data_IF_364983641012
#
_entry.id   IF_364983641012
#
_cell.length_a   1.000
_cell.length_b   1.000
_cell.length_c   1.000
_cell.angle_alpha   90.00
_cell.angle_beta   90.00
_cell.angle_gamma   90.00
#
_symmetry.space_group_name_H-M   'P 1'
#
loop_
_entity.id
_entity.type
_entity.pdbx_description
1 polymer ?
#
# COMPACT_ATOMS: atom_id res chain seq x y z
N UNK A 1 -6.01 -16.74 59.25
CA UNK A 1 -5.04 -16.67 58.76
C UNK A 1 -5.62 -15.84 57.10
N UNK A 2 -5.54 -14.15 57.19
CA UNK A 2 -5.52 -13.67 55.48
C UNK A 2 -4.14 -14.13 54.92
N UNK A 3 -4.49 -13.64 53.75
CA UNK A 3 -3.37 -12.98 53.15
C UNK A 3 -3.97 -13.45 51.37
N UNK A 4 -4.99 -11.84 50.96
CA UNK A 4 -4.36 -10.75 50.63
C UNK A 4 -3.56 -11.09 48.70
N UNK A 5 -4.13 -11.05 47.85
CA UNK A 5 -4.10 -10.26 46.33
C UNK A 5 -3.75 -10.79 45.35
N UNK A 6 -3.68 -10.01 44.58
CA UNK A 6 -3.73 -9.47 43.04
C UNK A 6 -3.35 -10.63 41.70
N UNK A 7 -3.79 -9.73 40.45
CA UNK A 7 -4.07 -10.13 39.11
C UNK A 7 -4.80 -10.71 38.15
N UNK A 8 -6.03 -9.53 37.39
CA UNK A 8 -5.04 -8.27 36.86
C UNK A 8 -4.73 -8.77 35.55
N UNK A 9 -4.97 -9.25 34.59
CA UNK A 9 -4.50 -9.41 33.21
C UNK A 9 -5.53 -8.59 32.02
N UNK A 10 -5.65 -8.03 31.38
CA UNK A 10 -5.95 -7.11 30.67
C UNK A 10 -4.88 -7.05 29.84
N UNK A 11 -5.07 -6.29 28.50
CA UNK A 11 -4.58 -6.12 27.33
C UNK A 11 -3.56 -6.69 26.87
N UNK A 12 -3.41 -6.91 25.17
CA UNK A 12 -2.92 -5.74 23.96
C UNK A 12 -3.96 -5.97 23.19
N UNK A 13 -5.00 -4.81 22.94
CA UNK A 13 -4.55 -3.84 22.43
C UNK A 13 -3.68 -3.88 20.91
N UNK A 14 -4.33 -4.55 19.93
CA UNK A 14 -3.83 -3.62 18.60
C UNK A 14 -4.43 -2.56 17.80
N UNK A 15 -4.84 -1.42 18.56
CA UNK A 15 -4.88 -0.20 18.19
C UNK A 15 -4.33 0.08 16.75
N UNK A 16 -4.80 1.04 15.84
CA UNK A 16 -3.99 1.14 14.44
C UNK A 16 -4.63 1.37 13.01
N UNK A 17 -5.70 1.03 13.00
CA UNK A 17 -6.29 1.46 11.85
C UNK A 17 -8.17 1.84 11.71
N UNK A 18 -8.56 3.28 12.48
CA UNK A 18 -9.55 3.99 12.29
C UNK A 18 -9.70 3.88 10.75
N UNK A 19 -10.44 2.97 10.21
CA UNK A 19 -10.94 3.08 9.23
C UNK A 19 -12.46 3.52 9.05
N UNK A 20 -13.17 2.87 10.69
CA UNK A 20 -14.51 3.50 10.14
C UNK A 20 -14.60 4.74 9.89
N UNK A 21 -15.74 4.54 8.60
CA UNK A 21 -17.15 5.90 8.69
C UNK A 21 -17.32 6.33 9.47
N UNK A 22 -16.91 8.06 9.45
CA UNK A 22 -17.19 9.16 9.96
C UNK A 22 -18.11 9.75 8.75
N UNK A 23 -19.75 9.28 8.94
CA UNK A 23 -20.78 9.95 8.55
C UNK A 23 -20.99 10.85 6.82
N UNK A 24 -22.17 10.88 6.53
CA UNK A 24 -22.89 11.80 6.08
C UNK A 24 -22.66 12.39 4.55
N UNK A 25 -23.61 12.43 3.97
CA UNK A 25 -23.78 13.02 2.17
C UNK A 25 -22.84 13.84 2.36
N UNK A 26 -22.13 13.64 0.76
CA UNK A 26 -21.34 14.49 0.20
C UNK A 26 -19.85 14.35 0.06
N UNK A 27 -18.92 13.67 0.54
CA UNK A 27 -17.90 13.53 0.11
C UNK A 27 -17.56 12.42 -1.46
N UNK A 28 -16.69 12.84 -2.27
CA UNK A 28 -16.17 12.13 -3.26
C UNK A 28 -15.61 11.21 -2.77
N UNK A 29 -15.38 10.17 -3.39
CA UNK A 29 -14.32 9.26 -3.13
C UNK A 29 -12.84 9.87 -3.09
N UNK A 30 -12.55 9.61 -2.11
CA UNK A 30 -10.65 9.61 -1.43
C UNK A 30 -10.42 8.62 -2.23
N UNK A 31 -9.76 8.44 -3.45
CA UNK A 31 -9.22 8.06 -4.71
C UNK A 31 -7.48 7.82 -4.06
N UNK A 32 -6.97 6.79 -4.37
CA UNK A 32 -5.75 6.59 -3.98
C UNK A 32 -5.24 5.84 -4.87
N UNK A 33 -3.63 5.56 -5.05
CA UNK A 33 -2.81 4.84 -5.46
C UNK A 33 -2.09 3.80 -4.63
N UNK A 34 -2.47 2.71 -4.47
CA UNK A 34 -1.59 1.78 -3.54
C UNK A 34 -0.13 0.87 -4.56
N UNK A 35 0.19 0.47 -3.52
CA UNK A 35 1.62 -0.50 -4.10
C UNK A 35 1.66 -1.49 -2.91
N UNK A 36 1.15 -2.66 -3.66
CA UNK A 36 1.38 -4.33 -2.88
C UNK A 36 2.52 -5.02 -3.18
N UNK A 37 2.96 -5.64 -2.80
CA UNK A 37 3.63 -6.84 -2.59
C UNK A 37 3.57 -7.89 -2.06
N UNK A 38 3.80 -8.91 -3.24
CA UNK A 38 4.08 -10.29 -2.91
C UNK A 38 4.47 -10.47 -1.84
N UNK A 39 3.64 -11.27 -0.42
CA UNK A 39 4.96 -11.72 0.60
C UNK A 39 5.88 -13.27 0.06
N UNK A 40 5.35 -13.80 -1.14
CA UNK A 40 6.18 -14.98 -1.34
C UNK A 40 6.88 -15.16 -2.82
N UNK A 41 6.93 -13.81 -3.41
CA UNK A 41 7.47 -13.72 -4.68
C UNK A 41 8.23 -12.29 -4.83
N UNK A 42 8.99 -12.16 -5.39
CA UNK A 42 9.33 -10.70 -5.79
C UNK A 42 8.73 -9.98 -6.93
N UNK A 43 7.38 -9.83 -6.99
CA UNK A 43 6.15 -8.96 -7.63
C UNK A 43 5.66 -8.27 -6.53
N UNK A 44 5.11 -6.94 -7.09
CA UNK A 44 4.55 -6.02 -6.50
C UNK A 44 3.64 -5.49 -7.42
N UNK A 45 2.60 -5.06 -7.20
CA UNK A 45 1.56 -5.07 -8.15
C UNK A 45 0.80 -3.16 -7.61
N UNK A 46 0.47 -2.32 -8.73
CA UNK A 46 0.22 -0.74 -8.39
C UNK A 46 -1.22 -0.84 -9.34
N UNK A 47 -1.68 0.20 -8.44
CA UNK A 47 -3.21 0.28 -8.86
C UNK A 47 -4.00 1.24 -8.50
N UNK A 48 -5.47 1.43 -8.89
CA UNK A 48 -5.98 2.62 -8.29
C UNK A 48 -6.98 2.35 -7.56
N UNK A 49 -7.68 2.85 -6.53
CA UNK A 49 -9.03 2.25 -5.82
C UNK A 49 -9.26 3.55 -5.08
N UNK A 50 -11.10 3.63 -4.83
CA UNK A 50 -11.61 4.43 -4.12
C UNK A 50 -11.76 4.08 -2.94
N UNK A 51 -11.37 2.66 -3.12
CA UNK A 51 -11.67 1.23 -1.07
C UNK A 51 -10.61 0.34 -1.41
N UNK A 52 -9.38 0.77 -0.92
CA UNK A 52 -8.40 -0.44 -0.67
C UNK A 52 -8.25 -1.44 0.31
N UNK A 53 -9.35 -1.26 1.29
CA UNK A 53 -9.32 -2.50 2.51
C UNK A 53 -10.10 -3.61 1.36
N UNK A 54 -11.12 -3.33 0.83
CA UNK A 54 -12.12 -4.36 -0.01
C UNK A 54 -11.25 -4.88 -1.58
N UNK A 55 -10.25 -3.91 -2.24
CA UNK A 55 -9.33 -4.11 -2.96
C UNK A 55 -8.27 -4.96 -2.68
N UNK A 56 -7.99 -5.10 -1.40
CA UNK A 56 -6.80 -5.88 -1.28
C UNK A 56 -7.55 -7.38 -0.65
N UNK A 57 -8.59 -7.20 -0.36
CA UNK A 57 -9.48 -8.79 -0.13
C UNK A 57 -9.74 -9.31 -1.22
N UNK A 58 -9.75 -8.54 -2.53
CA UNK A 58 -9.92 -9.07 -3.67
C UNK A 58 -8.83 -9.69 -4.42
N UNK A 59 -7.64 -9.19 -4.19
CA UNK A 59 -6.22 -9.54 -4.37
C UNK A 59 -6.01 -10.28 -3.98
N UNK A 60 -6.29 -10.66 -2.67
CA UNK A 60 -6.29 -12.08 -1.82
C UNK A 60 -7.32 -13.25 -2.34
N UNK A 61 -8.12 -12.65 -2.78
CA UNK A 61 -9.08 -13.83 -3.61
C UNK A 61 -10.15 -14.23 -2.18
N UNK A 62 -10.39 -13.37 -1.06
CA UNK A 62 -11.35 -13.64 0.06
C UNK A 62 -12.32 -12.83 -0.75
N UNK A 63 -12.65 -12.24 -1.56
CA UNK A 63 -13.57 -11.34 -1.92
C UNK A 63 -14.08 -11.83 -3.79
N UNK A 64 -15.20 -11.75 -4.28
CA UNK A 64 -15.03 -11.94 -5.96
C UNK A 64 -14.61 -10.43 -6.54
N UNK A 65 -14.25 -10.78 -7.75
CA UNK A 65 -13.70 -9.15 -8.76
C UNK A 65 -11.85 -9.08 -8.38
N UNK A 66 -11.01 -9.48 -8.56
CA UNK A 66 -9.74 -9.66 -8.02
C UNK A 66 -9.38 -10.25 -9.38
N UNK A 67 -8.33 -9.05 -9.71
CA UNK A 67 -7.63 -9.38 -11.01
C UNK A 67 -7.06 -11.12 -11.25
N UNK A 68 -7.47 -11.81 -11.89
CA UNK A 68 -6.79 -13.03 -12.84
C UNK A 68 -5.48 -13.04 -12.28
N UNK A 69 -4.61 -11.63 -12.83
CA UNK A 69 -3.04 -11.33 -12.56
C UNK A 69 -2.81 -11.98 -11.17
N UNK A 70 -3.34 -11.40 -10.31
CA UNK A 70 -2.90 -10.98 -8.54
C UNK A 70 -2.96 -12.51 -8.21
N UNK A 71 -3.46 -13.50 -8.61
CA UNK A 71 -3.93 -15.19 -8.26
C UNK A 71 -2.68 -15.88 -7.54
N UNK A 72 -1.63 -15.31 -8.59
CA UNK A 72 -0.67 -16.36 -8.64
C UNK A 72 0.85 -15.26 -7.62
N UNK A 73 0.41 -14.06 -7.20
CA UNK A 73 1.29 -13.62 -6.05
C UNK A 73 0.86 -13.68 -4.51
N UNK A 74 -0.36 -14.39 -4.51
CA UNK A 74 -1.07 -14.26 -2.82
C UNK A 74 -0.29 -14.61 -2.13
N UNK A 75 0.05 -14.47 -0.63
CA UNK A 75 -0.99 -13.34 -0.03
C UNK A 75 -0.04 -11.83 -0.52
N UNK A 76 -1.13 -11.12 -0.84
CA UNK A 76 -0.53 -9.59 -1.08
C UNK A 76 -0.60 -8.87 -0.03
N UNK A 77 0.56 -7.88 0.64
CA UNK A 77 0.89 -7.09 1.67
C UNK A 77 0.61 -5.65 0.80
N UNK A 78 0.17 -4.98 2.19
CA UNK A 78 0.07 -3.42 1.51
C UNK A 78 1.67 -2.51 1.85
N UNK A 79 2.25 -2.56 0.51
CA UNK A 79 3.62 -1.55 0.95
C UNK A 79 3.09 -0.30 0.92
N UNK A 80 2.44 1.02 -0.07
CA UNK A 80 2.58 2.11 0.00
C UNK A 80 1.05 2.68 -0.51
N UNK A 81 0.40 3.24 0.27
CA UNK A 81 -0.59 3.78 0.15
C UNK A 81 -0.90 5.53 -0.44
N UNK A 82 -0.92 6.49 -1.66
CA UNK A 82 -0.53 7.71 -1.94
C UNK A 82 -2.33 8.07 -1.82
N UNK A 83 -2.28 9.73 -1.10
CA UNK A 83 -3.76 10.28 -1.22
C UNK A 83 -3.98 11.13 -1.64
N UNK A 84 -4.62 12.25 -1.39
CA UNK A 84 -4.61 13.54 -1.86
C UNK A 84 -4.87 13.78 -2.94
N UNK A 85 -5.82 12.90 -4.12
CA UNK A 85 -6.20 13.06 -5.37
C UNK A 85 -6.83 14.24 -5.21
N UNK A 86 -7.15 15.17 -6.11
CA UNK A 86 -8.13 15.97 -6.46
C UNK A 86 -9.80 15.25 -6.92
N UNK A 87 -8.94 13.79 -8.15
CA UNK A 87 -9.82 12.95 -8.66
C UNK A 87 -9.38 11.61 -9.29
N UNK A 88 -10.22 11.29 -10.00
CA UNK A 88 -9.85 9.80 -10.21
C UNK A 88 -8.73 10.02 -11.58
N UNK A 89 -8.41 10.62 -12.21
CA UNK A 89 -7.75 10.94 -13.53
C UNK A 89 -6.33 12.07 -13.38
N UNK A 90 -6.42 12.11 -12.04
CA UNK A 90 -5.01 12.18 -11.28
C UNK A 90 -4.24 11.30 -10.58
N UNK A 91 -4.99 10.46 -9.98
CA UNK A 91 -4.66 8.88 -9.22
C UNK A 91 -4.03 7.92 -10.57
N UNK A 92 -5.03 8.17 -11.78
CA UNK A 92 -4.58 7.41 -13.16
C UNK A 92 -3.23 8.20 -13.57
N UNK A 93 -3.06 8.77 -13.74
CA UNK A 93 -1.74 9.71 -14.01
C UNK A 93 -1.02 9.77 -13.12
N UNK A 94 -0.49 9.74 -12.01
CA UNK A 94 0.07 8.99 -11.06
C UNK A 94 0.92 7.59 -11.23
N UNK A 95 -0.10 6.46 -11.51
CA UNK A 95 -0.10 5.34 -11.74
C UNK A 95 0.60 4.72 -12.83
N UNK A 96 0.43 6.02 -13.95
CA UNK A 96 1.23 5.42 -15.04
C UNK A 96 2.37 5.99 -15.42
N UNK A 97 2.38 6.91 -14.56
CA UNK A 97 3.85 7.95 -14.27
C UNK A 97 4.68 7.21 -13.38
N UNK A 98 4.31 6.45 -12.76
CA UNK A 98 4.92 5.46 -11.37
C UNK A 98 5.30 4.27 -12.01
N UNK A 99 4.48 3.82 -12.71
CA UNK A 99 4.62 2.56 -14.00
C UNK A 99 5.73 3.00 -14.87
N UNK A 100 5.51 3.96 -15.47
CA UNK A 100 6.65 4.50 -16.49
C UNK A 100 8.61 4.77 -15.99
N UNK A 101 8.38 5.65 -14.99
CA UNK A 101 9.03 5.81 -14.53
C UNK A 101 10.14 4.54 -13.65
N UNK A 102 9.43 3.49 -13.05
CA UNK A 102 9.32 2.50 -12.56
C UNK A 102 10.43 1.50 -13.76
N UNK A 103 10.02 1.14 -15.03
CA UNK A 103 10.45 0.75 -16.07
C UNK A 103 11.64 1.26 -16.89
N UNK A 104 11.72 2.59 -16.71
CA UNK A 104 13.02 3.63 -16.94
C UNK A 104 14.17 3.74 -16.00
N UNK A 105 13.81 2.86 -14.72
CA UNK A 105 14.75 3.11 -13.90
C UNK A 105 16.21 2.02 -14.01
N UNK A 106 17.39 2.08 -14.05
CA UNK A 106 18.28 1.30 -14.10
C UNK A 106 17.65 -0.23 -13.16
N UNK A 107 18.14 -1.05 -13.66
CA UNK A 107 17.81 -2.17 -12.24
C UNK A 107 19.51 -2.50 -11.95
N UNK A 108 19.59 -2.26 -10.83
CA UNK A 108 21.13 -2.29 -9.89
C UNK A 108 21.47 -3.66 -9.79
N UNK A 109 22.52 -4.84 -10.34
CA UNK A 109 22.66 -5.80 -10.67
C UNK A 109 23.61 -6.56 -9.46
N UNK A 110 23.32 -7.79 -9.11
CA UNK A 110 23.87 -8.59 -8.65
C UNK A 110 24.54 -8.26 -6.87
N UNK A 111 23.41 -8.52 -5.88
CA UNK A 111 23.82 -8.51 -4.82
C UNK A 111 22.58 -9.33 -4.26
N UNK A 112 22.77 -10.22 -3.32
CA UNK A 112 22.34 -11.47 -2.66
C UNK A 112 21.32 -11.40 -1.61
N UNK A 113 20.62 -9.71 -2.11
CA UNK A 113 19.60 -9.72 -1.09
C UNK A 113 18.47 -9.78 -1.32
N UNK A 114 17.56 -10.00 -0.77
CA UNK A 114 16.44 -10.50 -0.19
C UNK A 114 15.17 -9.57 -1.20
N UNK A 115 14.93 -10.89 -2.45
CA UNK A 115 14.13 -9.86 -3.90
C UNK A 115 13.22 -8.98 -3.61
N UNK A 116 12.40 -9.26 -2.86
CA UNK A 116 11.12 -8.32 -2.14
C UNK A 116 11.60 -6.88 -1.51
N UNK A 117 13.14 -7.19 -1.03
CA UNK A 117 13.51 -5.49 -0.68
C UNK A 117 13.92 -4.77 -1.44
N UNK A 118 14.51 -5.10 -2.28
CA UNK A 118 15.11 -4.68 -3.69
C UNK A 118 13.92 -4.43 -4.76
N UNK A 119 12.90 -4.77 -4.77
CA UNK A 119 11.73 -4.55 -5.42
C UNK A 119 11.12 -3.40 -5.20
N UNK A 120 10.90 -3.38 -3.70
CA UNK A 120 10.39 -2.21 -2.94
C UNK A 120 11.22 -1.13 -3.25
N UNK A 121 12.91 -0.97 -2.70
CA UNK A 121 13.30 0.06 -2.98
C UNK A 121 13.61 0.42 -4.65
N UNK A 122 13.17 -0.19 -5.32
CA UNK A 122 13.12 0.36 -6.78
C UNK A 122 12.17 0.59 -6.82
N UNK A 123 10.81 0.63 -6.17
CA UNK A 123 9.58 0.83 -6.13
C UNK A 123 9.50 2.34 -5.40
N UNK A 124 10.27 2.85 -4.58
CA UNK A 124 10.40 3.38 -3.72
C UNK A 124 11.25 4.60 -4.39
N UNK A 125 12.27 4.61 -4.86
CA UNK A 125 12.97 5.03 -5.90
C UNK A 125 12.56 5.63 -7.36
N UNK A 126 11.28 5.23 -7.78
CA UNK A 126 10.63 5.63 -8.81
C UNK A 126 9.33 6.38 -8.28
N UNK A 127 8.90 6.01 -7.01
CA UNK A 127 8.07 6.89 -6.38
C UNK A 127 8.30 8.09 -6.35
N UNK A 128 9.88 8.40 -5.20
CA UNK A 128 10.08 9.51 -4.89
C UNK A 128 10.24 10.38 -6.68
N UNK A 129 10.98 9.65 -7.44
CA UNK A 129 10.66 10.94 -9.04
C UNK A 129 9.26 11.36 -9.50
N UNK A 130 8.99 10.44 -9.26
CA UNK A 130 7.22 10.77 -9.63
C UNK A 130 6.71 12.15 -8.89
N UNK A 131 7.14 12.07 -7.34
CA UNK A 131 6.67 13.24 -6.22
C UNK A 131 7.09 14.37 -6.59
N UNK A 132 8.33 14.44 -6.86
CA UNK A 132 9.50 15.11 -6.97
C UNK A 132 9.12 16.30 -9.00
N UNK A 133 8.71 15.31 -9.39
CA UNK A 133 8.24 16.06 -10.83
C UNK A 133 6.45 16.28 -10.79
N UNK A 134 5.67 16.14 -9.86
CA UNK A 134 4.33 16.57 -9.30
C UNK A 134 5.44 17.98 -8.70
N UNK A 135 4.34 19.04 -8.68
CA UNK A 135 4.79 19.98 -7.67
C UNK A 135 3.60 19.32 -6.66
N UNK A 136 4.27 18.40 -5.54
CA UNK A 136 2.97 17.49 -5.19
C UNK A 136 3.28 17.61 -3.37
N UNK A 137 2.70 18.93 -3.44
CA UNK A 137 2.10 19.71 -2.14
C UNK A 137 0.79 18.76 -1.33
N UNK A 138 0.16 18.44 -2.50
CA UNK A 138 -1.10 18.00 -1.93
C UNK A 138 -1.32 16.20 -1.80
N UNK A 139 0.23 15.79 -2.34
CA UNK A 139 0.43 14.38 -2.43
C UNK A 139 0.51 13.98 -0.32
N UNK A 140 0.08 12.85 -0.14
CA UNK A 140 0.28 12.40 1.10
C UNK A 140 0.93 10.94 1.07
N UNK A 141 1.77 10.29 0.97
CA UNK A 141 2.39 9.00 1.34
C UNK A 141 2.55 8.52 2.16
N UNK A 142 2.31 7.05 2.39
CA UNK A 142 2.20 6.27 3.30
C UNK A 142 2.51 4.92 3.06
N UNK A 143 3.98 4.81 4.01
CA UNK A 143 4.58 3.52 3.90
C UNK A 143 4.31 2.51 4.92
N UNK A 144 3.22 1.42 4.68
CA UNK A 144 3.11 0.26 5.84
C UNK A 144 3.98 -0.86 6.22
N UNK A 145 5.38 -0.65 5.23
CA UNK A 145 6.10 -1.33 5.34
C UNK A 145 7.78 -1.00 5.18
N UNK A 146 8.14 0.17 5.92
CA UNK A 146 10.09 1.03 6.09
C UNK A 146 10.27 -0.20 4.60
N UNK A 147 10.96 0.57 4.20
CA UNK A 147 12.60 0.02 3.39
C UNK A 147 12.96 -0.54 4.56
N UNK A 148 13.80 -1.70 4.23
CA UNK A 148 14.55 -2.04 4.96
C UNK A 148 16.12 -1.33 5.56
#
# INVERSE_FOLDING_TARGET
MMGRRRGGGGAAAAEGASWRRRGGRGTSPLWCVYLIVSSRLPRSYVGVTSDFPRRLKQHNGELKGGAKASCAGRPWMCACIVRGFKDKSEAFQFEARWKSISRRLPRKSKTDDNGVNKLLLHREAALRRVTDSLDGCHLHVDWMAGPP
#
